data_IF_023686225331
#
_entry.id   IF_023686225331
#
_cell.length_a   1.000
_cell.length_b   1.000
_cell.length_c   1.000
_cell.angle_alpha   90.00
_cell.angle_beta   90.00
_cell.angle_gamma   90.00
#
_symmetry.space_group_name_H-M   'P 1'
#
loop_
_entity.id
_entity.type
_entity.pdbx_description
1 polymer ?
#
# COMPACT_ATOMS: atom_id res chain seq x y z
N UNK A 1 29.72 7.22 8.96
CA UNK A 1 28.31 7.46 9.03
C UNK A 1 27.71 6.33 10.18
N UNK A 2 27.02 6.82 11.05
CA UNK A 2 26.82 6.63 12.60
C UNK A 2 25.58 5.41 12.30
N UNK A 3 26.07 4.17 12.56
CA UNK A 3 25.22 3.14 12.72
C UNK A 3 23.38 3.59 13.36
N UNK A 4 23.27 4.34 13.79
CA UNK A 4 22.25 5.09 14.07
C UNK A 4 21.27 5.76 13.32
N UNK A 5 22.49 6.41 11.99
CA UNK A 5 21.65 6.84 10.77
C UNK A 5 21.52 5.91 10.02
N UNK A 6 21.77 5.36 9.56
CA UNK A 6 21.37 3.94 8.86
C UNK A 6 20.34 3.26 9.02
N UNK A 7 19.95 3.06 10.18
CA UNK A 7 18.60 2.37 11.09
C UNK A 7 17.73 2.99 11.00
N UNK A 8 17.83 4.73 10.97
CA UNK A 8 16.82 5.18 10.94
C UNK A 8 16.28 5.54 9.42
N UNK A 9 16.78 5.17 8.12
CA UNK A 9 16.74 5.09 6.95
C UNK A 9 16.19 3.89 6.32
N UNK A 10 16.63 2.72 7.10
CA UNK A 10 15.72 1.52 6.88
C UNK A 10 14.32 1.94 7.68
N UNK A 11 13.76 2.37 9.32
CA UNK A 11 12.67 2.71 9.54
C UNK A 11 11.80 3.32 8.46
N UNK A 12 12.20 4.37 7.70
CA UNK A 12 11.33 4.96 7.21
C UNK A 12 11.00 4.20 5.67
N UNK A 13 11.57 3.34 5.15
CA UNK A 13 12.16 2.68 4.07
C UNK A 13 10.30 1.63 4.53
N UNK A 14 9.97 1.62 5.90
CA UNK A 14 8.51 0.42 5.88
C UNK A 14 7.61 0.68 6.10
N UNK A 15 6.67 1.60 5.58
CA UNK A 15 4.87 2.02 5.81
C UNK A 15 5.11 2.63 4.49
N UNK A 16 4.81 2.00 3.47
CA UNK A 16 4.19 2.50 1.86
C UNK A 16 3.36 3.59 2.05
N UNK A 17 2.03 3.50 3.03
CA UNK A 17 1.10 4.62 3.63
C UNK A 17 2.09 5.52 4.05
N UNK A 18 2.96 5.89 5.08
CA UNK A 18 3.55 7.22 5.50
C UNK A 18 4.45 7.79 4.32
N UNK A 19 5.07 6.96 3.10
CA UNK A 19 5.78 7.61 2.04
C UNK A 19 4.49 8.16 1.28
N UNK A 20 3.34 7.35 1.20
CA UNK A 20 2.26 8.02 -0.13
C UNK A 20 1.82 9.58 0.86
N UNK A 21 1.88 9.47 1.70
CA UNK A 21 1.24 10.11 2.95
C UNK A 21 2.00 11.91 2.85
N UNK A 22 4.04 11.37 2.87
CA UNK A 22 4.94 12.58 2.55
C UNK A 22 4.88 12.97 0.78
N UNK A 23 4.35 12.25 0.39
CA UNK A 23 4.76 12.59 -1.34
C UNK A 23 3.25 13.26 -1.71
N UNK A 24 2.45 13.14 -1.21
CA UNK A 24 0.85 14.25 -1.31
C UNK A 24 0.90 15.42 -0.26
N UNK A 25 1.96 15.39 0.75
CA UNK A 25 1.68 16.40 1.34
C UNK A 25 3.11 17.29 0.69
N UNK A 26 4.38 16.68 -0.08
CA UNK A 26 5.00 17.35 -0.52
C UNK A 26 4.48 17.93 -2.28
N UNK A 27 3.44 17.44 -2.97
CA UNK A 27 2.66 18.15 -3.54
C UNK A 27 2.07 19.38 -3.76
N UNK A 28 1.52 18.84 -2.03
CA UNK A 28 0.44 20.37 -1.65
C UNK A 28 1.04 21.82 -0.91
N UNK A 29 1.91 20.92 -0.51
CA UNK A 29 3.51 22.12 -0.15
C UNK A 29 3.95 23.05 -1.62
N UNK A 30 4.67 21.68 -2.03
CA UNK A 30 4.71 22.53 -4.01
C UNK A 30 3.56 23.60 -4.30
N UNK A 31 2.22 23.29 -4.61
CA UNK A 31 1.38 23.89 -5.35
C UNK A 31 0.99 25.37 -3.86
N UNK A 32 1.35 25.11 -2.82
CA UNK A 32 0.91 26.11 -2.30
C UNK A 32 1.93 27.42 -1.88
N UNK A 33 3.64 27.23 -2.41
CA UNK A 33 4.66 27.98 -2.46
C UNK A 33 4.24 28.49 -3.78
N UNK A 34 4.24 27.68 -4.66
CA UNK A 34 4.17 28.59 -6.15
C UNK A 34 2.81 29.47 -6.15
N UNK A 35 1.32 29.33 -5.52
CA UNK A 35 0.60 29.75 -5.31
C UNK A 35 0.71 31.46 -4.40
N UNK A 36 1.77 31.45 -3.87
CA UNK A 36 2.38 32.25 -2.55
C UNK A 36 3.28 32.85 -3.38
N UNK A 37 3.73 32.66 -4.44
CA UNK A 37 5.03 33.16 -5.34
C UNK A 37 3.97 34.00 -5.93
N UNK A 38 3.34 33.48 -6.92
CA UNK A 38 2.57 34.35 -7.61
C UNK A 38 1.42 35.35 -7.44
N UNK A 39 1.17 34.88 -5.62
CA UNK A 39 -0.11 36.13 -5.93
C UNK A 39 1.20 37.51 -5.41
N UNK A 40 1.99 37.49 -4.51
CA UNK A 40 3.00 37.95 -4.61
C UNK A 40 3.62 39.02 -5.49
N UNK A 41 3.62 37.97 -6.79
CA UNK A 41 4.65 38.91 -7.78
C UNK A 41 3.26 39.52 -8.14
N UNK A 42 2.39 38.91 -8.28
CA UNK A 42 0.66 39.85 -8.69
C UNK A 42 0.59 41.14 -8.21
N UNK A 43 1.14 40.96 -7.48
CA UNK A 43 0.65 41.96 -6.26
C UNK A 43 1.56 43.26 -6.83
N UNK A 44 2.45 42.58 -6.53
CA UNK A 44 3.98 44.03 -6.73
C UNK A 44 3.30 44.43 -8.13
N UNK A 45 3.34 43.80 -9.25
CA UNK A 45 3.19 44.60 -10.63
C UNK A 45 2.22 45.17 -10.53
N UNK A 46 1.11 44.97 -9.83
CA UNK A 46 -0.66 45.49 -9.58
C UNK A 46 -0.03 47.20 -9.09
N UNK A 47 0.82 47.12 -8.15
CA UNK A 47 1.28 48.51 -7.24
C UNK A 47 2.00 48.94 -8.07
N UNK A 48 2.99 48.79 -8.94
CA UNK A 48 3.51 48.87 -10.05
C UNK A 48 3.45 50.16 -11.24
N UNK A 49 2.25 49.35 -11.44
CA UNK A 49 1.51 49.60 -12.82
C UNK A 49 0.69 50.59 -12.32
N UNK A 50 -0.10 50.32 -11.07
CA UNK A 50 -1.26 51.88 -10.84
C UNK A 50 -0.20 53.09 -10.56
N UNK A 51 1.09 52.38 -9.68
CA UNK A 51 1.93 54.22 -9.47
C UNK A 51 2.37 54.84 -10.93
N UNK A 52 2.67 53.89 -11.92
CA UNK A 52 3.24 54.44 -13.40
C UNK A 52 1.91 55.27 -14.14
N UNK A 53 1.03 54.20 -13.57
CA UNK A 53 -0.39 55.49 -14.31
C UNK A 53 -0.46 56.47 -14.15
N UNK A 54 -0.39 56.62 -12.74
CA UNK A 54 -0.82 58.04 -11.83
C UNK A 54 0.75 59.21 -12.23
N UNK A 55 1.73 58.51 -12.50
CA UNK A 55 2.69 59.10 -12.87
C UNK A 55 2.46 59.71 -14.74
N UNK A 56 1.92 58.74 -15.66
CA UNK A 56 1.86 59.24 -16.76
C UNK A 56 0.85 60.05 -16.76
N UNK A 57 -0.38 60.32 -16.29
CA UNK A 57 -1.83 60.40 -16.47
C UNK A 57 -0.94 61.98 -15.63
N UNK A 58 -0.81 62.44 -14.68
CA UNK A 58 0.05 63.28 -14.39
C UNK A 58 1.29 64.52 -15.05
N UNK A 59 1.63 63.41 -16.04
CA UNK A 59 2.75 64.20 -17.19
C UNK A 59 1.75 64.57 -17.94
N UNK A 60 0.79 63.55 -18.43
CA UNK A 60 -0.22 63.98 -19.39
C UNK A 60 -0.88 65.43 -19.11
N UNK A 61 -1.54 65.49 -18.15
CA UNK A 61 -2.21 66.84 -17.39
C UNK A 61 -1.14 67.83 -17.84
N UNK A 62 0.13 67.74 -17.74
CA UNK A 62 1.16 68.72 -17.00
C UNK A 62 1.43 69.48 -18.81
N UNK A 63 1.77 68.28 -19.62
CA UNK A 63 1.77 68.74 -21.26
C UNK A 63 0.26 69.95 -21.49
N UNK A 64 -0.64 69.07 -21.09
CA UNK A 64 -1.77 69.78 -21.78
C UNK A 64 -2.02 71.64 -21.27
N UNK A 65 -1.41 71.33 -20.20
CA UNK A 65 -1.52 72.66 -18.82
C UNK A 65 -0.38 73.90 -19.61
N UNK A 66 0.67 73.20 -19.76
CA UNK A 66 1.72 74.13 -20.97
C UNK A 66 1.13 74.39 -22.36
N UNK A 67 0.57 73.70 -22.72
CA UNK A 67 0.41 73.83 -24.23
C UNK A 67 -0.93 74.80 -24.38
N UNK A 68 -2.11 74.81 -22.83
CA UNK A 68 -2.84 75.81 -22.71
C UNK A 68 -2.30 77.33 -22.54
N UNK A 69 -1.42 77.37 -21.45
CA UNK A 69 -0.54 78.42 -21.53
C UNK A 69 0.35 79.25 -22.35
N UNK A 70 0.81 78.35 -23.42
CA UNK A 70 1.53 78.79 -24.33
C UNK A 70 0.30 79.41 -25.22
N UNK A 71 -0.80 78.76 -25.51
CA UNK A 71 -2.16 79.44 -26.74
C UNK A 71 -2.83 80.87 -25.86
N UNK A 72 -2.41 80.21 -24.76
CA UNK A 72 -3.05 82.31 -23.75
C UNK A 72 -2.03 82.74 -24.11
N UNK A 73 -0.82 82.76 -23.91
CA UNK A 73 0.37 83.87 -23.94
C UNK A 73 0.42 83.81 -25.43
N UNK A 74 0.37 83.33 -26.61
CA UNK A 74 0.75 83.37 -27.85
C UNK A 74 -0.78 84.44 -28.48
N UNK A 75 -1.74 84.28 -27.82
CA UNK A 75 -3.09 85.27 -28.76
C UNK A 75 -3.36 86.17 -27.91
N UNK A 76 -2.21 86.35 -26.63
CA UNK A 76 -2.82 87.62 -25.90
C UNK A 76 -1.32 88.19 -26.33
N UNK A 77 -0.47 88.18 -27.16
CA UNK A 77 0.91 88.70 -27.77
C UNK A 77 0.36 89.28 -29.05
N UNK A 78 -0.38 88.23 -29.45
CA UNK A 78 -1.37 87.82 -31.27
C UNK A 78 -2.14 89.55 -31.25
N UNK A 79 -2.89 89.56 -29.95
CA UNK A 79 -3.73 90.95 -30.26
C UNK A 79 -3.37 92.00 -29.79
N UNK A 80 -1.99 91.95 -28.74
CA UNK A 80 -1.54 93.48 -28.43
C UNK A 80 -0.77 93.69 -29.90
N UNK A 81 -0.24 93.32 -30.42
CA UNK A 81 0.02 93.88 -32.30
C UNK A 81 -1.11 93.99 -32.71
N UNK A 82 -2.05 93.51 -33.16
CA UNK A 82 -2.85 93.63 -33.60
C UNK A 82 -3.78 95.01 -33.02
N UNK A 83 -3.88 95.46 -31.70
CA UNK A 83 -4.00 96.42 -31.43
C UNK A 83 -3.51 97.53 -31.37
N UNK A 84 -1.91 97.77 -31.65
CA UNK A 84 -0.48 98.22 -32.14
C UNK A 84 -1.05 98.94 -34.04
N UNK A 85 -1.19 97.44 -34.27
CA UNK A 85 -1.49 98.15 -35.78
C UNK A 85 -2.67 98.77 -35.89
N UNK A 86 -3.95 98.90 -35.40
CA UNK A 86 -4.82 99.58 -35.40
C UNK A 86 -4.81 101.16 -35.10
N UNK A 87 -3.60 101.26 -33.92
CA UNK A 87 -4.05 102.48 -33.50
C UNK A 87 -2.74 103.36 -34.12
N UNK A 88 -2.13 102.58 -34.64
CA UNK A 88 -1.22 103.52 -35.85
C UNK A 88 -2.07 103.26 -36.86
N UNK A 89 -3.39 102.87 -37.45
CA UNK A 89 -3.67 102.86 -38.43
C UNK A 89 -4.73 104.54 -38.31
N UNK A 90 -5.12 104.45 -37.41
CA UNK A 90 -6.31 105.49 -36.45
C UNK A 90 -5.05 106.89 -36.68
N UNK A 91 -3.94 106.92 -36.36
CA UNK A 91 -3.24 107.76 -36.10
C UNK A 91 -2.43 108.25 -37.38
N UNK A 92 -2.30 107.41 -38.25
CA UNK A 92 -2.07 107.94 -40.06
C UNK A 92 -3.10 108.55 -40.40
N UNK A 93 -4.58 107.70 -40.15
CA UNK A 93 -5.59 108.83 -41.11
C UNK A 93 -5.83 109.65 -40.49
N UNK A 94 -5.76 110.04 -38.78
CA UNK A 94 -6.21 110.91 -38.60
C UNK A 94 -4.88 112.39 -38.33
N UNK A 95 -3.73 112.26 -38.87
CA UNK A 95 -2.22 112.90 -39.67
C UNK A 95 -2.65 113.17 -40.90
N UNK A 96 -3.36 112.24 -41.73
CA UNK A 96 -3.87 112.30 -43.23
C UNK A 96 -4.63 113.69 -43.27
N UNK A 97 -5.84 113.29 -42.00
CA UNK A 97 -7.42 114.25 -42.37
C UNK A 97 -7.37 115.71 -41.55
N UNK A 98 -5.90 116.18 -40.68
CA UNK A 98 -5.54 117.07 -40.30
C UNK A 98 -4.50 118.06 -41.52
N UNK A 99 -3.65 117.05 -42.20
CA UNK A 99 -3.13 117.71 -43.25
C UNK A 99 -3.51 118.11 -45.08
N UNK A 100 -4.96 117.51 -44.77
CA UNK A 100 -5.68 117.39 -45.98
C UNK A 100 -6.56 118.97 -45.31
N UNK A 101 -6.70 119.12 -44.19
CA UNK A 101 -7.69 120.19 -43.80
C UNK A 101 -6.38 121.36 -43.58
N UNK A 102 -5.13 121.17 -43.43
CA UNK A 102 -4.32 122.41 -43.17
C UNK A 102 -3.83 123.02 -44.53
N UNK A 103 -3.61 122.43 -45.60
CA UNK A 103 -3.53 122.40 -47.33
C UNK A 103 -4.68 123.11 -47.62
N UNK A 104 -5.69 122.72 -47.00
CA UNK A 104 -7.17 123.38 -47.53
C UNK A 104 -7.65 124.84 -46.74
N UNK A 105 -6.84 124.86 -46.18
CA UNK A 105 -7.21 126.21 -45.07
C UNK A 105 -5.93 126.95 -46.07
N UNK A 106 -4.96 126.71 -46.66
CA UNK A 106 -3.53 127.70 -46.96
C UNK A 106 -3.97 127.67 -47.98
N UNK A 107 -5.09 128.03 -49.05
CA UNK A 107 -5.63 128.22 -50.40
C UNK A 107 -5.21 129.35 -50.88
N UNK A 108 -4.84 130.94 -49.97
CA UNK A 108 -4.67 131.85 -50.42
C UNK A 108 -3.53 132.03 -50.07
N UNK A 109 -2.28 131.25 -49.51
CA UNK A 109 -0.70 131.06 -49.27
C UNK A 109 -0.29 130.95 -50.34
N UNK A 110 1.01 131.19 -49.65
CA UNK A 110 2.25 131.22 -50.87
C UNK A 110 3.04 129.88 -51.12
N UNK A 111 3.00 129.25 -52.47
CA UNK A 111 3.53 128.42 -53.09
C UNK A 111 4.22 127.52 -51.89
N UNK A 112 5.76 128.52 -51.83
CA UNK A 112 6.82 128.06 -50.77
C UNK A 112 6.21 127.47 -49.24
N UNK A 113 4.89 128.07 -48.44
CA UNK A 113 4.28 127.31 -47.33
C UNK A 113 4.16 126.17 -47.91
N UNK A 114 3.25 126.12 -48.72
CA UNK A 114 2.27 124.68 -49.21
C UNK A 114 3.60 123.43 -48.68
N UNK A 115 4.51 124.22 -50.10
CA UNK A 115 5.64 123.15 -49.80
C UNK A 115 6.08 122.90 -48.62
N UNK A 116 6.15 123.10 -47.93
CA UNK A 116 7.42 123.28 -46.64
C UNK A 116 5.80 122.68 -45.88
N UNK A 117 4.47 122.39 -45.82
CA UNK A 117 3.74 122.11 -44.97
C UNK A 117 3.74 120.58 -45.48
N UNK A 118 3.84 119.93 -46.75
CA UNK A 118 4.09 118.94 -47.44
C UNK A 118 4.84 117.88 -47.07
N UNK A 119 6.21 118.60 -47.09
CA UNK A 119 7.56 118.30 -46.77
C UNK A 119 7.50 118.00 -45.22
N UNK A 120 7.19 118.43 -44.55
CA UNK A 120 7.09 118.29 -43.11
C UNK A 120 5.91 117.60 -42.39
N UNK A 121 5.02 117.16 -43.31
CA UNK A 121 3.93 116.01 -43.20
C UNK A 121 4.39 114.95 -43.58
N UNK A 122 5.32 114.53 -45.43
CA UNK A 122 5.52 113.50 -45.72
C UNK A 122 7.30 113.35 -44.61
N UNK A 123 7.53 114.37 -44.23
CA UNK A 123 8.78 113.45 -42.57
C UNK A 123 8.71 113.14 -41.54
N UNK A 124 7.52 114.05 -40.81
CA UNK A 124 6.40 113.19 -39.96
C UNK A 124 6.40 111.76 -40.12
N UNK A 125 5.11 111.48 -41.44
CA UNK A 125 4.87 110.21 -41.90
C UNK A 125 5.34 109.02 -42.09
N UNK A 126 6.77 109.96 -42.65
CA UNK A 126 7.87 108.49 -42.59
C UNK A 126 8.71 108.11 -41.76
N UNK A 127 8.59 109.17 -40.70
CA UNK A 127 9.27 109.10 -38.91
C UNK A 127 8.44 108.09 -38.44
N UNK A 128 7.51 108.22 -38.70
CA UNK A 128 5.89 107.63 -37.80
C UNK A 128 6.00 105.97 -38.51
N UNK A 129 6.27 106.21 -39.69
CA UNK A 129 6.20 104.56 -40.49
C UNK A 129 7.49 103.94 -39.97
N UNK A 130 8.83 104.23 -39.76
CA UNK A 130 9.52 103.80 -38.94
C UNK A 130 10.18 103.40 -37.72
N UNK A 131 9.17 103.92 -36.90
CA UNK A 131 9.16 103.99 -35.63
C UNK A 131 7.68 102.53 -35.31
N UNK A 132 7.14 102.82 -36.01
CA UNK A 132 6.11 101.90 -36.28
C UNK A 132 6.60 100.63 -36.71
N UNK A 133 7.03 100.54 -37.92
CA UNK A 133 7.82 99.18 -38.37
C UNK A 133 8.61 98.35 -37.27
N UNK A 134 9.77 99.54 -36.97
CA UNK A 134 10.35 98.89 -35.27
C UNK A 134 9.94 98.15 -34.51
N UNK A 135 8.57 99.17 -34.61
CA UNK A 135 8.06 98.52 -33.04
C UNK A 135 7.52 97.06 -33.30
N UNK A 136 6.21 96.95 -34.63
CA UNK A 136 6.11 95.82 -35.15
C UNK A 136 7.16 94.31 -35.09
N UNK A 137 8.14 94.97 -35.32
CA UNK A 137 9.59 93.88 -35.69
C UNK A 137 10.11 93.56 -34.65
N UNK A 138 9.69 94.01 -33.34
CA UNK A 138 10.21 93.81 -32.26
C UNK A 138 9.09 92.81 -31.11
N UNK A 139 7.61 93.32 -31.38
CA UNK A 139 6.58 92.88 -31.10
C UNK A 139 6.44 91.45 -31.86
N UNK A 140 6.77 91.43 -33.24
CA UNK A 140 6.84 89.96 -33.91
C UNK A 140 7.93 88.78 -33.29
N UNK A 141 9.04 89.10 -32.86
CA UNK A 141 10.32 88.97 -32.56
C UNK A 141 9.91 88.42 -31.15
N UNK A 142 9.49 88.92 -29.97
CA UNK A 142 9.03 88.56 -28.98
C UNK A 142 7.68 87.42 -29.02
N UNK A 143 7.05 87.51 -30.00
CA UNK A 143 5.95 86.34 -30.06
C UNK A 143 6.74 85.17 -30.54
N UNK A 144 7.40 85.00 -31.72
CA UNK A 144 8.27 84.42 -32.18
C UNK A 144 9.06 83.55 -31.33
N UNK A 145 9.97 84.25 -30.06
CA UNK A 145 10.37 83.82 -29.09
C UNK A 145 9.73 82.77 -27.68
N UNK A 146 8.66 83.62 -27.66
CA UNK A 146 6.91 83.00 -26.76
C UNK A 146 6.76 81.71 -27.66
N UNK A 147 6.93 81.43 -29.00
CA UNK A 147 5.85 80.36 -29.35
C UNK A 147 7.27 79.40 -29.32
N UNK A 148 8.41 79.71 -29.43
CA UNK A 148 9.44 78.62 -29.32
C UNK A 148 9.92 78.04 -28.21
N UNK A 149 9.78 78.90 -26.80
CA UNK A 149 9.88 78.06 -25.70
C UNK A 149 8.98 77.57 -25.56
N UNK A 150 7.69 78.15 -26.05
CA UNK A 150 6.40 77.32 -25.89
C UNK A 150 6.57 75.62 -26.17
N UNK A 151 7.20 75.63 -27.25
CA UNK A 151 7.56 74.41 -28.29
C UNK A 151 8.36 73.93 -27.47
N UNK A 152 9.20 74.31 -26.73
CA UNK A 152 10.53 73.56 -26.22
C UNK A 152 10.25 72.64 -24.95
N UNK A 153 9.20 73.57 -24.01
CA UNK A 153 8.96 72.85 -22.60
C UNK A 153 7.43 71.86 -22.88
N UNK A 154 6.94 71.90 -24.14
CA UNK A 154 5.90 71.06 -24.61
C UNK A 154 7.02 70.02 -24.85
N UNK A 155 7.83 69.85 -25.58
CA UNK A 155 9.04 68.74 -26.06
C UNK A 155 9.24 68.12 -24.83
N UNK A 156 10.21 68.89 -24.14
CA UNK A 156 10.94 68.47 -23.27
C UNK A 156 9.57 67.44 -21.92
N UNK A 157 8.92 68.20 -22.03
CA UNK A 157 7.69 67.16 -21.03
C UNK A 157 7.15 66.05 -22.03
N UNK A 158 7.08 66.16 -23.09
CA UNK A 158 7.21 64.61 -23.92
C UNK A 158 7.68 63.74 -23.83
N UNK A 159 9.51 63.87 -23.88
CA UNK A 159 10.46 62.97 -23.69
C UNK A 159 10.65 62.48 -22.36
N UNK A 160 9.97 63.44 -21.29
CA UNK A 160 9.83 63.01 -19.70
C UNK A 160 8.68 61.88 -19.71
N UNK A 161 7.64 62.19 -20.23
CA UNK A 161 6.97 60.98 -20.33
C UNK A 161 7.16 60.22 -21.37
N UNK A 162 7.59 59.79 -22.33
CA UNK A 162 8.25 58.95 -22.96
C UNK A 162 8.94 57.30 -22.17
N UNK A 163 10.33 58.78 -21.25
CA UNK A 163 10.75 57.94 -20.36
C UNK A 163 10.20 56.92 -19.08
N UNK A 164 8.87 57.45 -18.64
CA UNK A 164 7.99 57.16 -18.23
C UNK A 164 7.39 55.67 -18.44
N UNK A 165 6.86 55.99 -20.01
CA UNK A 165 6.27 54.72 -20.98
C UNK A 165 7.45 53.90 -21.04
N UNK A 166 8.54 53.73 -21.51
CA UNK A 166 10.16 53.32 -21.64
C UNK A 166 10.14 52.32 -20.36
N UNK A 167 10.46 53.01 -19.08
CA UNK A 167 10.49 52.10 -18.03
C UNK A 167 9.46 51.29 -17.40
N UNK A 168 8.18 51.98 -17.70
CA UNK A 168 7.21 51.20 -17.58
C UNK A 168 6.99 49.43 -18.42
N UNK A 169 7.33 49.94 -19.89
CA UNK A 169 7.48 48.33 -20.31
C UNK A 169 8.63 47.56 -20.02
N UNK A 170 10.13 47.97 -19.46
CA UNK A 170 10.71 47.59 -18.82
C UNK A 170 10.51 46.42 -17.82
N UNK A 171 9.79 47.14 -16.94
CA UNK A 171 9.62 46.27 -15.59
C UNK A 171 8.71 45.35 -15.99
N UNK A 172 7.45 45.83 -17.12
CA UNK A 172 6.69 44.80 -17.36
C UNK A 172 7.51 43.50 -18.35
N UNK A 173 8.65 44.03 -18.61
CA UNK A 173 9.27 42.47 -18.91
C UNK A 173 9.75 41.53 -18.33
N UNK A 174 10.40 41.99 -17.13
CA UNK A 174 10.79 41.89 -16.74
C UNK A 174 10.11 41.10 -15.71
N UNK A 175 8.68 41.61 -15.14
CA UNK A 175 7.90 40.81 -14.45
C UNK A 175 7.28 39.41 -15.23
N UNK A 176 7.25 39.38 -16.54
CA UNK A 176 6.81 38.09 -17.28
C UNK A 176 7.83 37.65 -17.57
N UNK A 177 8.95 38.02 -17.29
CA UNK A 177 10.62 36.55 -17.36
C UNK A 177 10.29 35.69 -16.30
N UNK A 178 10.21 36.82 -14.63
CA UNK A 178 10.03 36.47 -13.68
C UNK A 178 9.03 35.18 -13.10
N UNK A 179 7.84 35.95 -14.08
CA UNK A 179 6.78 34.79 -13.80
C UNK A 179 7.09 33.43 -14.69
N UNK A 180 7.42 33.24 -15.97
CA UNK A 180 7.65 32.24 -16.67
C UNK A 180 8.49 31.33 -16.03
N UNK A 181 9.69 32.38 -15.70
CA UNK A 181 10.54 31.35 -14.58
C UNK A 181 10.16 30.16 -13.61
N UNK A 182 9.43 30.94 -12.68
CA UNK A 182 8.42 30.70 -11.97
C UNK A 182 7.60 29.47 -12.16
N UNK A 183 6.96 29.48 -13.29
CA UNK A 183 5.82 28.54 -13.75
C UNK A 183 6.77 27.48 -14.59
N UNK A 184 7.60 27.57 -14.95
CA UNK A 184 8.90 26.95 -15.18
C UNK A 184 9.22 25.85 -14.52
N UNK A 185 9.92 26.46 -13.26
CA UNK A 185 10.34 25.76 -11.92
C UNK A 185 9.17 24.58 -11.39
N UNK A 186 8.01 25.30 -11.41
CA UNK A 186 6.72 24.75 -10.45
C UNK A 186 6.92 23.49 -11.74
N UNK A 187 6.44 23.36 -12.93
CA UNK A 187 5.88 22.72 -13.40
C UNK A 187 7.49 21.21 -13.92
N UNK A 188 8.53 21.95 -13.55
CA UNK A 188 9.81 21.12 -13.59
C UNK A 188 9.35 19.94 -11.76
N UNK A 189 9.19 21.01 -10.91
CA UNK A 189 9.32 20.56 -9.42
C UNK A 189 8.03 18.89 -9.79
N UNK A 190 6.61 20.00 -10.70
CA UNK A 190 5.26 18.79 -10.28
C UNK A 190 6.18 17.58 -11.67
N UNK A 191 6.84 17.71 -12.28
CA UNK A 191 7.37 16.17 -12.97
C UNK A 191 8.12 15.37 -12.17
N UNK A 192 9.30 16.35 -11.56
CA UNK A 192 9.89 15.52 -10.54
C UNK A 192 8.79 14.50 -9.19
N UNK A 193 8.18 15.40 -9.16
CA UNK A 193 7.07 14.46 -7.89
C UNK A 193 6.43 13.25 -8.45
N UNK A 194 5.52 13.71 -9.96
CA UNK A 194 5.01 12.77 -10.42
C UNK A 194 5.93 11.77 -10.90
N UNK A 195 7.79 11.76 -11.10
CA UNK A 195 8.21 10.35 -11.91
C UNK A 195 8.57 9.86 -10.58
N UNK A 196 9.06 9.97 -9.21
CA UNK A 196 9.25 9.69 -7.85
C UNK A 196 7.99 9.03 -7.50
N UNK A 197 6.79 9.49 -7.71
CA UNK A 197 5.32 8.78 -7.00
C UNK A 197 5.20 7.31 -7.72
N UNK A 198 5.43 7.85 -9.40
CA UNK A 198 5.50 6.58 -9.98
C UNK A 198 6.14 5.36 -9.81
N UNK A 199 7.95 5.72 -9.59
CA UNK A 199 8.69 4.74 -9.43
C UNK A 199 8.15 4.41 -7.94
N UNK A 200 7.68 4.55 -6.99
CA UNK A 200 7.38 4.22 -5.43
C UNK A 200 6.23 3.40 -5.99
N UNK A 201 5.42 3.74 -6.57
CA UNK A 201 4.28 3.36 -6.95
C UNK A 201 4.44 1.29 -7.42
N UNK A 202 5.17 1.55 -8.65
CA UNK A 202 5.83 0.18 -8.86
C UNK A 202 6.69 -0.72 -8.08
N UNK A 203 7.38 0.13 -7.30
CA UNK A 203 8.70 -0.87 -6.40
C UNK A 203 7.57 -1.50 -4.86
N UNK A 204 6.46 -0.44 -4.53
CA UNK A 204 5.36 -0.87 -3.51
C UNK A 204 4.59 -2.24 -4.18
N UNK A 205 4.03 -2.50 -5.44
CA UNK A 205 3.60 -3.45 -6.11
C UNK A 205 4.55 -4.16 -5.88
N UNK A 206 6.07 -4.58 -6.18
CA UNK A 206 6.71 -5.40 -6.25
C UNK A 206 6.76 -6.40 -4.60
N UNK A 207 7.08 -5.36 -3.80
CA UNK A 207 6.92 -5.29 -2.17
C UNK A 207 5.76 -6.52 -2.28
N UNK A 208 4.52 -5.68 -2.40
CA UNK A 208 3.36 -6.59 -2.07
C UNK A 208 3.32 -7.69 -2.64
N UNK A 209 3.54 -8.07 -3.63
CA UNK A 209 3.87 -9.80 -4.57
C UNK A 209 4.87 -10.23 -4.02
N UNK A 210 5.98 -9.87 -3.70
CA UNK A 210 6.75 -10.97 -3.28
C UNK A 210 6.45 -11.50 -1.30
N UNK A 211 5.83 -10.29 -1.09
CA UNK A 211 5.10 -10.89 0.46
C UNK A 211 4.18 -11.85 0.22
N UNK A 212 3.23 -11.67 -0.85
CA UNK A 212 2.41 -12.71 -0.61
C UNK A 212 2.38 -14.02 -1.10
N UNK A 213 3.69 -14.21 -2.39
CA UNK A 213 4.52 -15.32 -2.23
C UNK A 213 5.08 -16.22 -1.05
N UNK A 214 5.31 -14.87 -0.65
CA UNK A 214 6.11 -15.80 0.89
C UNK A 214 5.25 -16.27 1.83
N UNK A 215 4.16 -15.86 1.89
CA UNK A 215 2.89 -15.65 3.01
C UNK A 215 1.69 -16.97 2.31
N UNK A 216 1.64 -16.89 1.31
CA UNK A 216 1.51 -17.87 0.53
C UNK A 216 2.26 -19.43 0.72
N UNK A 217 3.59 -19.14 0.58
CA UNK A 217 4.50 -20.56 1.08
C UNK A 217 4.33 -21.04 1.98
N UNK A 218 4.25 -19.97 3.02
CA UNK A 218 4.52 -20.46 4.59
C UNK A 218 3.04 -21.54 5.03
N UNK A 219 1.93 -20.54 4.46
CA UNK A 219 0.65 -21.34 4.59
C UNK A 219 0.39 -22.53 4.18
N UNK A 220 1.29 -22.63 3.09
CA UNK A 220 0.69 -24.22 1.72
C UNK A 220 2.11 -25.29 3.15
N UNK A 221 3.28 -24.89 3.57
CA UNK A 221 4.41 -25.67 4.42
C UNK A 221 3.35 -25.94 5.86
N UNK A 222 2.79 -25.03 6.37
CA UNK A 222 2.09 -25.45 7.32
C UNK A 222 0.33 -25.95 6.95
N UNK A 223 0.22 -26.31 5.87
CA UNK A 223 -0.98 -26.70 5.81
C UNK A 223 -0.63 -28.53 5.67
N UNK A 224 0.78 -28.50 4.98
CA UNK A 224 1.18 -29.77 4.62
C UNK A 224 1.49 -30.56 5.65
N UNK A 225 2.36 -29.89 6.28
CA UNK A 225 2.50 -30.14 7.88
C UNK A 225 1.25 -30.95 9.27
N UNK A 226 0.31 -29.98 9.06
CA UNK A 226 -0.87 -30.39 9.52
C UNK A 226 -1.29 -31.67 8.86
N UNK A 227 -1.52 -31.65 8.01
CA UNK A 227 -2.04 -33.22 7.15
C UNK A 227 -1.26 -33.94 6.99
N UNK A 228 0.51 -34.49 7.47
CA UNK A 228 1.19 -35.20 7.60
C UNK A 228 0.69 -35.81 9.07
N UNK A 229 0.92 -34.74 9.96
CA UNK A 229 0.28 -35.18 11.81
C UNK A 229 -0.50 -35.46 11.77
N UNK A 230 -1.93 -35.09 11.12
CA UNK A 230 -3.02 -35.73 11.21
C UNK A 230 -3.48 -37.31 10.57
N UNK A 231 -2.50 -37.49 9.27
CA UNK A 231 -2.41 -38.61 8.83
C UNK A 231 -1.66 -39.66 10.11
N UNK A 232 -0.78 -39.30 10.76
CA UNK A 232 0.00 -39.84 11.76
C UNK A 232 -0.88 -40.54 12.63
N UNK A 233 -1.79 -39.29 13.35
CA UNK A 233 -2.53 -39.41 13.95
C UNK A 233 -4.02 -40.93 13.69
N UNK A 234 -4.38 -40.51 12.64
CA UNK A 234 -5.24 -41.93 12.03
C UNK A 234 -4.75 -42.79 11.93
N UNK A 235 -3.43 -42.98 11.53
CA UNK A 235 -2.66 -44.31 11.29
C UNK A 235 -2.12 -45.11 12.79
N UNK A 236 -2.07 -44.27 14.15
CA UNK A 236 -1.98 -44.69 15.27
C UNK A 236 -3.12 -45.05 15.81
N UNK A 237 -4.25 -44.43 15.97
CA UNK A 237 -5.63 -44.42 15.98
C UNK A 237 -5.89 -45.71 15.39
N UNK A 238 -5.94 -46.47 13.96
CA UNK A 238 -6.43 -47.53 13.95
C UNK A 238 -5.73 -48.37 14.13
N UNK A 239 -4.30 -48.45 14.08
CA UNK A 239 -3.42 -49.23 15.04
C UNK A 239 -3.93 -49.60 16.37
N UNK A 240 -4.30 -48.74 17.37
CA UNK A 240 -4.85 -49.04 18.60
C UNK A 240 -6.14 -50.02 18.70
N UNK A 241 -6.91 -49.67 17.43
CA UNK A 241 -8.07 -50.39 17.19
C UNK A 241 -8.19 -51.77 17.07
N UNK A 242 -6.81 -52.18 15.86
CA UNK A 242 -6.86 -53.40 15.52
C UNK A 242 -6.59 -54.10 16.68
N UNK A 243 -5.38 -53.71 17.34
CA UNK A 243 -4.76 -54.15 18.22
C UNK A 243 -5.94 -54.73 19.36
N UNK A 244 -7.17 -53.73 19.71
CA UNK A 244 -8.09 -53.89 20.40
C UNK A 244 -9.16 -55.27 20.14
N UNK A 245 -9.36 -54.77 18.67
CA UNK A 245 -10.10 -55.75 18.26
C UNK A 245 -9.14 -57.51 18.11
N UNK A 246 -8.21 -57.51 18.01
CA UNK A 246 -6.98 -58.92 17.97
C UNK A 246 -6.98 -59.33 19.12
N UNK A 247 -7.33 -58.16 20.74
CA UNK A 247 -6.94 -58.67 21.81
C UNK A 247 -7.90 -59.88 22.09
N UNK A 248 -9.41 -59.16 21.68
CA UNK A 248 -10.47 -60.08 22.07
C UNK A 248 -10.06 -62.03 21.62
N UNK A 249 -9.60 -62.09 20.66
CA UNK A 249 -9.18 -63.23 19.91
C UNK A 249 -8.21 -64.33 20.95
N UNK A 250 -7.65 -63.02 21.24
CA UNK A 250 -6.33 -63.87 22.28
C UNK A 250 -6.78 -64.19 24.03
N UNK A 251 -8.49 -63.33 24.23
CA UNK A 251 -8.71 -64.00 25.89
C UNK A 251 -9.90 -65.39 25.14
N UNK A 252 -10.02 -65.50 24.05
CA UNK A 252 -10.85 -66.55 23.91
C UNK A 252 -9.71 -67.98 24.35
N UNK A 253 -8.22 -67.87 23.51
CA UNK A 253 -7.49 -68.73 23.44
C UNK A 253 -7.17 -69.05 24.79
N UNK A 254 -6.70 -68.24 25.99
CA UNK A 254 -6.34 -68.16 26.94
C UNK A 254 -7.68 -68.72 27.81
N UNK A 255 -8.66 -68.89 27.44
CA UNK A 255 -10.20 -69.21 28.08
C UNK A 255 -9.93 -70.69 28.13
N UNK A 256 -9.35 -71.36 26.94
CA UNK A 256 -9.26 -72.62 26.56
C UNK A 256 -8.49 -73.01 27.47
N UNK A 257 -6.97 -71.98 27.56
CA UNK A 257 -6.03 -72.73 28.32
C UNK A 257 -6.12 -73.21 29.32
N UNK A 258 -6.59 -72.58 30.29
CA UNK A 258 -6.84 -72.47 31.62
C UNK A 258 -7.71 -73.84 31.92
N UNK A 259 -8.94 -73.56 30.88
CA UNK A 259 -9.77 -75.25 31.20
C UNK A 259 -8.78 -76.23 31.06
N UNK A 260 -7.74 -76.15 30.20
CA UNK A 260 -6.89 -77.28 29.90
C UNK A 260 -6.42 -77.49 31.25
N UNK A 261 -5.68 -76.51 31.43
CA UNK A 261 -4.52 -76.67 33.06
C UNK A 261 -5.26 -77.30 34.00
N UNK A 262 -7.31 -76.85 33.78
CA UNK A 262 -7.79 -77.71 35.15
C UNK A 262 -7.87 -79.06 34.52
N UNK A 263 -8.35 -79.54 33.51
CA UNK A 263 -8.38 -80.78 33.23
C UNK A 263 -7.04 -81.63 33.08
N UNK A 264 -5.96 -81.01 33.33
CA UNK A 264 -4.79 -81.95 33.04
C UNK A 264 -4.45 -81.98 34.57
N UNK A 265 -4.68 -81.28 35.44
CA UNK A 265 -4.10 -81.07 37.30
C UNK A 265 -5.03 -82.77 37.49
N UNK A 266 -6.82 -82.89 37.14
CA UNK A 266 -7.27 -83.75 37.83
C UNK A 266 -6.94 -84.89 37.08
N UNK A 267 -6.96 -85.13 36.23
CA UNK A 267 -6.43 -86.47 34.67
C UNK A 267 -4.86 -86.99 35.44
N UNK A 268 -4.10 -86.61 36.12
CA UNK A 268 -2.72 -86.35 36.15
C UNK A 268 -2.37 -85.66 37.96
N UNK A 269 -2.90 -86.60 39.25
CA UNK A 269 -2.18 -86.09 39.88
C UNK A 269 -0.84 -86.06 40.67
N UNK A 270 -0.43 -85.08 41.25
CA UNK A 270 1.08 -84.77 41.14
C UNK A 270 1.68 -85.94 41.93
N UNK A 271 0.86 -86.49 42.35
CA UNK A 271 2.13 -87.67 43.44
C UNK A 271 2.08 -89.14 42.94
N UNK A 272 1.37 -89.09 41.56
CA UNK A 272 1.35 -90.51 40.88
C UNK A 272 0.51 -91.37 41.42
N UNK A 273 -0.69 -90.77 42.30
CA UNK A 273 -1.78 -91.39 42.52
C UNK A 273 -3.01 -92.30 41.54
N UNK A 274 -3.85 -93.03 41.42
CA UNK A 274 -4.76 -93.09 40.38
C UNK A 274 -5.96 -91.78 40.87
N UNK A 275 -6.84 -91.67 39.39
CA UNK A 275 -7.00 -90.25 39.13
C UNK A 275 -8.65 -90.58 39.91
N UNK A 276 -8.71 -89.69 41.06
CA UNK A 276 -9.98 -89.56 41.71
C UNK A 276 -10.88 -88.29 41.38
N UNK A 277 -11.60 -88.57 40.39
CA UNK A 277 -12.22 -87.86 39.39
C UNK A 277 -13.81 -87.77 39.91
N UNK A 278 -14.24 -86.92 40.43
CA UNK A 278 -15.61 -87.05 41.10
C UNK A 278 -16.17 -86.68 39.59
N UNK A 279 -17.73 -87.80 39.18
CA UNK A 279 -18.19 -87.10 38.09
C UNK A 279 -18.59 -86.02 38.13
N UNK A 280 -18.72 -85.18 36.70
CA UNK A 280 -19.34 -83.91 36.55
C UNK A 280 -18.28 -82.63 37.04
N UNK A 281 -17.57 -82.96 37.51
CA UNK A 281 -16.69 -82.25 38.00
C UNK A 281 -15.62 -81.09 37.30
N UNK A 282 -15.49 -81.88 36.07
CA UNK A 282 -14.90 -81.13 34.72
C UNK A 282 -15.42 -80.94 33.76
N UNK A 283 -16.87 -81.20 33.90
CA UNK A 283 -17.69 -80.72 32.99
C UNK A 283 -18.22 -78.98 32.59
N UNK A 284 -17.95 -78.56 33.30
CA UNK A 284 -17.70 -77.21 32.95
C UNK A 284 -16.19 -76.65 32.27
N UNK A 285 -15.92 -77.30 32.50
CA UNK A 285 -14.02 -77.23 31.99
C UNK A 285 -14.09 -77.84 30.13
N UNK A 286 -15.06 -78.79 29.87
CA UNK A 286 -15.35 -79.11 28.64
C UNK A 286 -16.58 -78.18 28.19
N UNK A 287 -17.10 -77.55 28.66
CA UNK A 287 -17.71 -76.81 28.23
C UNK A 287 -17.53 -75.06 27.72
N UNK A 288 -16.20 -74.88 28.48
CA UNK A 288 -15.43 -73.45 28.66
C UNK A 288 -14.36 -73.37 27.31
N UNK A 289 -14.10 -75.22 26.87
CA UNK A 289 -13.25 -75.36 25.35
C UNK A 289 -14.11 -75.71 24.53
N UNK A 290 -15.38 -76.03 24.56
CA UNK A 290 -16.18 -75.55 23.47
C UNK A 290 -16.66 -74.19 23.18
N UNK A 291 -16.70 -73.76 24.28
CA UNK A 291 -17.41 -72.58 24.10
C UNK A 291 -16.26 -71.74 23.68
N UNK A 292 -15.05 -71.56 23.74
CA UNK A 292 -13.85 -71.06 23.54
C UNK A 292 -13.55 -71.40 22.26
N UNK A 293 -13.60 -72.66 21.61
CA UNK A 293 -13.95 -72.91 20.43
C UNK A 293 -14.68 -72.45 19.29
N UNK A 294 -15.68 -71.99 19.35
CA UNK A 294 -16.94 -71.56 18.94
C UNK A 294 -16.71 -69.86 19.03
N UNK A 295 -16.37 -69.40 20.26
CA UNK A 295 -15.92 -68.02 20.24
C UNK A 295 -14.91 -67.57 19.18
N UNK A 296 -13.60 -68.40 19.44
CA UNK A 296 -12.80 -68.23 18.60
C UNK A 296 -12.92 -68.06 17.19
N UNK A 297 -13.79 -68.86 16.43
CA UNK A 297 -14.07 -68.71 15.16
C UNK A 297 -14.92 -67.74 14.55
N UNK A 298 -15.28 -67.24 15.67
CA UNK A 298 -16.56 -66.09 15.30
C UNK A 298 -15.52 -64.64 15.70
N UNK A 299 -15.04 -64.88 16.66
CA UNK A 299 -14.11 -63.62 17.00
C UNK A 299 -12.96 -63.83 15.70
N UNK A 300 -12.47 -64.64 15.52
CA UNK A 300 -11.51 -64.74 14.01
C UNK A 300 -12.17 -64.04 12.79
N UNK A 301 -13.57 -64.37 12.69
CA UNK A 301 -14.67 -64.01 11.18
C UNK A 301 -14.45 -62.37 11.81
N UNK A 302 -15.22 -62.12 12.27
CA UNK A 302 -15.52 -60.44 13.16
C UNK A 302 -13.95 -59.80 12.52
N UNK A 303 -13.03 -60.54 13.62
CA UNK A 303 -11.83 -59.51 13.13
C UNK A 303 -11.21 -59.17 11.64
N UNK A 304 -11.62 -60.74 10.81
CA UNK A 304 -10.95 -60.48 9.29
C UNK A 304 -11.55 -59.54 8.46
N UNK A 305 -13.14 -59.52 9.48
CA UNK A 305 -14.19 -58.46 8.49
C UNK A 305 -14.26 -57.19 8.99
N UNK A 306 -13.77 -56.84 10.08
CA UNK A 306 -12.73 -55.15 10.84
C UNK A 306 -11.85 -55.11 9.98
N UNK A 307 -10.49 -55.86 9.45
CA UNK A 307 -9.42 -55.72 9.34
C UNK A 307 -9.72 -55.23 7.34
N UNK A 308 -10.69 -56.27 7.06
CA UNK A 308 -11.00 -55.83 5.21
C UNK A 308 -11.24 -54.28 5.38
N UNK A 309 -12.60 -53.77 6.41
CA UNK A 309 -13.25 -52.64 6.45
C UNK A 309 -12.19 -51.46 6.79
N UNK A 310 -10.92 -51.58 7.34
CA UNK A 310 -9.96 -51.09 7.96
C UNK A 310 -8.66 -49.89 6.89
N UNK A 311 -9.34 -49.04 6.89
CA UNK A 311 -8.31 -48.46 5.88
C UNK A 311 -7.09 -47.49 6.81
N UNK A 312 -5.76 -47.36 6.26
CA UNK A 312 -4.71 -47.40 6.99
C UNK A 312 -4.44 -47.04 8.22
N UNK A 313 -4.00 -49.07 8.70
CA UNK A 313 -3.48 -49.35 9.09
C UNK A 313 -1.82 -49.96 8.69
N UNK A 314 -0.89 -50.26 9.12
CA UNK A 314 0.33 -50.09 9.15
C UNK A 314 -0.04 -51.82 8.72
N UNK A 315 0.65 -52.43 7.53
CA UNK A 315 1.03 -53.39 7.10
C UNK A 315 1.55 -54.18 7.39
N UNK A 316 2.72 -54.04 8.54
CA UNK A 316 3.11 -55.18 9.24
C UNK A 316 2.29 -55.65 10.61
N UNK A 317 1.66 -54.79 11.08
CA UNK A 317 0.77 -55.15 11.81
C UNK A 317 -0.59 -55.98 11.73
N UNK A 318 -1.10 -56.00 10.45
CA UNK A 318 -1.95 -56.65 10.14
C UNK A 318 -1.08 -58.00 9.61
N UNK A 319 -0.16 -58.05 9.19
CA UNK A 319 0.93 -59.51 9.05
C UNK A 319 0.71 -60.09 10.51
N UNK A 320 1.80 -59.20 11.21
CA UNK A 320 1.90 -59.80 13.03
C UNK A 320 0.79 -60.50 13.44
N UNK A 321 -0.57 -59.84 13.33
CA UNK A 321 -2.15 -60.26 13.43
C UNK A 321 -2.25 -61.36 12.91
N UNK A 322 -2.68 -61.26 11.72
CA UNK A 322 -2.41 -63.11 10.99
C UNK A 322 -1.68 -64.16 10.78
N UNK A 323 -0.30 -63.56 11.19
CA UNK A 323 0.51 -65.26 11.47
C UNK A 323 -0.19 -66.04 13.21
N UNK A 324 -0.35 -64.98 14.13
CA UNK A 324 -0.67 -65.43 15.84
C UNK A 324 -2.06 -65.66 15.46
N UNK A 325 -2.76 -65.33 14.32
CA UNK A 325 -4.29 -65.81 14.15
C UNK A 325 -4.17 -67.65 13.62
N UNK A 326 -3.09 -67.77 12.74
CA UNK A 326 -3.01 -68.64 12.74
C UNK A 326 -2.24 -70.01 13.21
N UNK A 327 -1.45 -69.29 13.78
CA UNK A 327 -0.93 -70.36 14.99
C UNK A 327 -1.99 -70.45 15.93
N UNK A 328 -2.59 -69.83 16.40
CA UNK A 328 -4.08 -69.74 17.37
C UNK A 328 -5.40 -71.13 17.05
N UNK A 329 -5.16 -71.07 15.39
CA UNK A 329 -6.26 -72.02 14.60
C UNK A 329 -5.86 -72.95 14.79
N UNK A 330 -4.52 -73.36 14.61
CA UNK A 330 -3.89 -74.64 14.79
C UNK A 330 -4.37 -75.84 15.52
N UNK A 331 -4.22 -74.58 16.92
CA UNK A 331 -4.24 -75.13 18.43
C UNK A 331 -6.20 -75.35 18.49
N UNK A 332 -6.30 -74.73 18.64
CA UNK A 332 -8.03 -74.66 18.56
C UNK A 332 -9.12 -75.10 18.11
N UNK A 333 -8.22 -75.75 16.62
CA UNK A 333 -8.83 -76.79 15.53
C UNK A 333 -8.47 -77.96 15.65
N UNK A 334 -7.14 -78.45 16.85
CA UNK A 334 -6.54 -79.62 16.83
C UNK A 334 -7.69 -80.79 17.21
N UNK A 335 -7.25 -81.92 16.17
CA UNK A 335 -8.18 -83.01 16.50
C UNK A 335 -8.01 -83.40 17.82
N UNK A 336 -6.79 -83.73 18.27
CA UNK A 336 -6.56 -83.90 19.98
C UNK A 336 -7.30 -82.96 20.67
N UNK A 337 -8.14 -82.00 20.63
CA UNK A 337 -8.87 -81.18 21.69
C UNK A 337 -10.12 -81.69 21.42
N UNK A 338 -10.40 -81.94 20.10
CA UNK A 338 -11.24 -82.23 19.79
C UNK A 338 -11.84 -83.84 20.45
N UNK A 339 -10.81 -84.23 20.04
CA UNK A 339 -11.06 -86.01 20.45
C UNK A 339 -11.37 -85.92 21.89
N UNK A 340 -10.32 -84.98 22.59
CA UNK A 340 -10.45 -85.21 24.20
C UNK A 340 -11.79 -84.90 24.50
N UNK A 341 -12.15 -83.45 24.12
CA UNK A 341 -13.87 -83.01 24.71
C UNK A 341 -14.99 -83.87 24.08
N UNK A 342 -14.55 -84.94 23.48
CA UNK A 342 -15.55 -85.91 22.92
C UNK A 342 -15.44 -87.16 24.16
N UNK A 343 -14.50 -87.77 23.88
CA UNK A 343 -13.96 -89.03 24.48
C UNK A 343 -14.20 -88.93 25.87
N UNK A 344 -13.23 -88.03 26.75
CA UNK A 344 -13.07 -87.56 28.10
C UNK A 344 -14.20 -88.13 29.05
N UNK A 345 -15.30 -86.69 28.12
CA UNK A 345 -16.23 -86.99 29.59
C UNK A 345 -16.91 -88.07 29.56
N UNK A 346 -17.02 -88.76 28.77
CA UNK A 346 -17.57 -90.10 28.53
C UNK A 346 -16.67 -91.93 29.45
N UNK A 347 -16.05 -91.44 29.37
CA UNK A 347 -14.87 -92.04 30.60
C UNK A 347 -15.44 -91.65 31.84
N UNK A 348 -15.55 -90.45 31.76
CA UNK A 348 -15.75 -89.84 33.63
C UNK A 348 -16.94 -89.99 34.43
N UNK A 349 -17.71 -90.45 33.15
CA UNK A 349 -19.07 -90.15 33.70
C UNK A 349 -19.31 -91.99 34.10
N UNK A 350 -18.72 -92.91 33.94
CA UNK A 350 -18.73 -93.94 34.64
C UNK A 350 -18.43 -94.12 36.11
N UNK A 351 -19.80 -94.71 36.55
CA UNK A 351 -19.76 -95.19 38.78
C UNK A 351 -18.62 -95.59 38.83
N UNK A 352 -18.04 -96.20 38.16
CA UNK A 352 -16.69 -97.76 37.92
C UNK A 352 -15.94 -97.81 37.07
N UNK A 353 -14.87 -96.76 36.55
CA UNK A 353 -14.23 -96.85 35.35
C UNK A 353 -13.24 -98.11 35.53
N UNK A 354 -13.48 -99.29 34.67
CA UNK A 354 -12.32 -100.48 34.71
C UNK A 354 -11.07 -100.00 34.09
N UNK A 355 -10.14 -101.09 34.18
CA UNK A 355 -8.76 -100.78 33.75
C UNK A 355 -8.28 -100.16 32.43
N UNK A 356 -9.09 -100.07 31.47
CA UNK A 356 -9.45 -99.49 30.08
C UNK A 356 -9.63 -97.83 30.78
N UNK A 357 -10.84 -97.81 30.86
CA UNK A 357 -11.12 -96.44 31.47
C UNK A 357 -10.04 -95.13 31.82
N UNK A 358 -9.58 -96.35 33.17
CA UNK A 358 -8.39 -95.23 33.43
C UNK A 358 -7.51 -95.09 32.51
N UNK A 359 -6.56 -96.19 32.03
CA UNK A 359 -5.69 -96.00 30.82
C UNK A 359 -6.48 -94.84 29.74
N UNK A 360 -7.52 -94.84 29.66
CA UNK A 360 -7.76 -93.70 28.63
C UNK A 360 -7.58 -92.43 28.98
N UNK A 361 -8.51 -92.47 30.55
CA UNK A 361 -8.42 -91.01 30.95
C UNK A 361 -6.75 -90.46 31.51
N UNK A 362 -5.57 -91.34 31.86
CA UNK A 362 -4.52 -91.25 31.83
C UNK A 362 -3.68 -90.79 30.18
N UNK A 363 -4.02 -91.03 29.07
CA UNK A 363 -3.90 -91.04 28.20
C UNK A 363 -4.36 -89.38 27.37
N UNK A 364 -5.98 -89.30 27.94
CA UNK A 364 -6.12 -87.87 27.55
C UNK A 364 -5.58 -86.91 28.75
N UNK A 365 -5.01 -87.54 29.69
CA UNK A 365 -4.93 -86.42 30.68
C UNK A 365 -3.08 -86.15 30.29
N UNK A 366 -2.60 -87.35 29.86
CA UNK A 366 -1.06 -86.57 29.06
C UNK A 366 -1.04 -86.45 27.83
N UNK A 367 -2.26 -86.07 26.90
CA UNK A 367 -2.49 -85.52 25.79
C UNK A 367 -2.81 -83.75 26.04
N UNK A 368 -3.66 -83.68 27.18
CA UNK A 368 -4.58 -82.34 27.68
C UNK A 368 -2.89 -81.55 28.68
N UNK A 369 -1.64 -82.54 28.83
CA UNK A 369 -0.17 -81.72 29.16
C UNK A 369 0.44 -81.07 27.92
N UNK A 370 0.17 -82.00 27.07
CA UNK A 370 1.09 -81.59 25.65
C UNK A 370 0.45 -80.29 24.77
N UNK A 371 -1.24 -80.43 24.74
CA UNK A 371 -1.85 -79.41 24.47
C UNK A 371 -2.05 -77.83 25.54
N UNK A 372 -1.86 -78.06 26.77
CA UNK A 372 -1.91 -77.34 27.79
C UNK A 372 -0.36 -76.43 27.61
N UNK A 373 0.70 -77.42 27.23
CA UNK A 373 2.02 -76.74 27.15
C UNK A 373 2.49 -75.92 26.01
N UNK A 374 1.57 -76.50 24.79
CA UNK A 374 1.93 -75.73 23.30
C UNK A 374 0.48 -74.11 23.56
N UNK A 375 -0.49 -74.13 24.07
CA UNK A 375 -1.04 -73.23 24.53
C UNK A 375 -0.32 -72.39 25.53
N UNK A 376 0.34 -72.67 26.43
CA UNK A 376 0.83 -71.65 27.83
C UNK A 376 2.22 -70.94 26.60
N UNK A 377 3.11 -71.58 25.66
CA UNK A 377 4.13 -71.50 24.94
C UNK A 377 3.30 -70.17 23.57
N UNK A 378 2.17 -70.16 23.17
CA UNK A 378 1.71 -69.75 22.76
C UNK A 378 1.24 -68.21 23.30
N UNK A 379 0.44 -68.56 24.14
CA UNK A 379 0.15 -67.64 25.34
C UNK A 379 1.08 -66.65 25.87
N UNK A 380 2.47 -67.01 26.02
CA UNK A 380 3.20 -66.21 26.04
C UNK A 380 4.09 -65.38 24.72
N UNK A 381 4.17 -66.06 23.55
CA UNK A 381 4.17 -65.84 21.94
C UNK A 381 3.47 -64.37 21.87
N UNK A 382 1.96 -64.50 22.37
CA UNK A 382 0.79 -63.62 21.76
C UNK A 382 0.80 -62.17 23.03
N UNK A 383 1.38 -62.62 24.06
CA UNK A 383 2.02 -61.64 25.16
C UNK A 383 2.97 -61.11 24.79
N UNK A 384 3.80 -61.36 24.65
CA UNK A 384 5.32 -60.85 24.32
C UNK A 384 4.85 -59.94 23.14
N UNK A 385 4.47 -60.68 21.72
CA UNK A 385 4.15 -59.92 20.35
C UNK A 385 2.92 -58.81 20.50
N UNK A 386 2.02 -59.00 21.07
CA UNK A 386 0.76 -58.06 21.77
C UNK A 386 1.50 -56.58 22.08
N UNK A 387 2.83 -56.74 23.44
CA UNK A 387 2.94 -56.04 23.88
C UNK A 387 4.25 -55.40 22.80
N UNK A 388 5.08 -55.50 21.71
CA UNK A 388 5.75 -55.09 20.77
C UNK A 388 5.08 -54.43 20.24
N UNK A 389 3.76 -54.97 19.52
CA UNK A 389 2.87 -54.21 18.59
C UNK A 389 1.99 -53.11 19.39
N UNK A 390 1.99 -53.09 20.44
CA UNK A 390 1.63 -51.66 21.13
C UNK A 390 3.18 -51.10 21.45
N UNK A 391 4.29 -51.42 21.95
CA UNK A 391 5.16 -50.47 21.41
C UNK A 391 5.74 -50.24 20.03
N UNK A 392 5.72 -50.81 19.12
CA UNK A 392 6.21 -49.88 18.25
C UNK A 392 4.85 -49.20 17.08
N UNK A 393 3.68 -49.58 17.26
CA UNK A 393 3.08 -48.74 16.54
C UNK A 393 1.74 -47.74 17.35
N UNK A 394 2.15 -47.42 18.31
CA UNK A 394 1.76 -46.83 19.61
C UNK A 394 3.03 -45.65 20.41
N UNK A 395 3.27 -44.38 19.67
CA UNK A 395 3.93 -43.72 20.28
C UNK A 395 3.89 -43.41 21.57
N UNK A 396 4.21 -44.23 23.30
CA UNK A 396 3.58 -43.29 24.37
C UNK A 396 3.27 -42.08 24.55
N UNK A 397 2.38 -41.61 25.24
CA UNK A 397 1.90 -40.15 25.03
C UNK A 397 3.15 -39.34 26.00
N UNK A 398 4.01 -39.93 26.63
CA UNK A 398 5.18 -38.95 27.05
C UNK A 398 5.98 -38.35 26.61
N UNK A 399 6.29 -39.09 25.48
CA UNK A 399 7.77 -38.30 24.36
C UNK A 399 7.57 -36.94 24.01
N UNK A 400 6.30 -36.30 23.81
CA UNK A 400 6.23 -35.20 23.75
C UNK A 400 6.38 -33.58 24.69
N UNK A 401 6.16 -34.06 26.03
CA UNK A 401 7.16 -33.30 26.90
C UNK A 401 8.15 -32.90 26.14
N UNK A 402 9.34 -33.86 26.41
CA UNK A 402 10.30 -33.51 26.72
C UNK A 402 11.85 -32.35 25.52
N UNK A 403 10.81 -32.08 24.35
CA UNK A 403 11.83 -31.81 22.96
C UNK A 403 11.17 -30.38 22.91
N UNK A 404 9.99 -29.92 23.96
CA UNK A 404 9.85 -28.22 23.91
C UNK A 404 10.52 -27.66 25.21
N UNK A 405 11.32 -27.65 25.76
CA UNK A 405 11.98 -27.13 26.88
C UNK A 405 13.63 -26.94 25.91
N UNK A 406 13.92 -27.77 24.87
CA UNK A 406 15.73 -27.71 24.53
C UNK A 406 15.82 -26.50 23.11
N UNK A 407 14.73 -26.00 23.14
CA UNK A 407 15.02 -25.24 21.49
C UNK A 407 14.72 -23.74 22.09
#
# INVERSE_FOLDING_TARGET
MDPATVTMIATLASDPEAQCRALRKMKEDNEELHKKAMDTLRKSQKEYESNAKKIEDEANERIKSQRDENQKITEMLSAEIKKQNMKYNDEVEKMNKEHSSRIKNMRTETEEKRKQAEQDHRFKLSRMEEEHKKQTTQAEKVLAEAKEEGRQKVVEAEKKKDGIIQKRNEELQTFLEASEKLEDSHQENVRKIRTRNSAFRLENMKIRKNQLEIENKVKMDKMNENYKDLMRELTNQNAKNVIQEFQRIIETVITGSISLGSIRCDCLPAHGGAPTIIPGKLDVDFSNIQSAMNSFRNEKRLFSQYVINTNRTERRLLEACAELIRDMDALMTSQDLSEMCSQLPLRLSKESPNTEDLRIIEFYGERSTTLHQLFLELCVKLDDSTRNMQIEHLPSAEGRSLQAINQ
#
